data_IF_801877395089
#
_entry.id   IF_801877395089
#
_cell.length_a   1.000
_cell.length_b   1.000
_cell.length_c   1.000
_cell.angle_alpha   90.00
_cell.angle_beta   90.00
_cell.angle_gamma   90.00
#
_symmetry.space_group_name_H-M   'P 1'
#
loop_
_entity.id
_entity.type
_entity.pdbx_description
1 polymer ?
#
# COMPACT_ATOMS: atom_id res chain seq x y z
N UNK A 1 -25.89 5.49 -16.27
CA UNK A 1 -25.60 5.96 -14.99
C UNK A 1 -26.48 6.13 -14.36
N UNK A 2 -26.65 6.26 -12.94
CA UNK A 2 -27.57 6.19 -11.97
C UNK A 2 -27.52 7.02 -11.06
N UNK A 3 -28.23 8.10 -10.84
CA UNK A 3 -28.28 9.15 -9.87
C UNK A 3 -28.29 8.78 -8.59
N UNK A 4 -27.32 9.03 -7.90
CA UNK A 4 -27.26 8.51 -6.00
C UNK A 4 -27.84 9.53 -5.75
N UNK A 5 -27.96 10.92 -5.81
CA UNK A 5 -28.75 12.58 -5.74
C UNK A 5 -28.72 13.03 -6.56
N UNK A 6 -29.30 14.01 -7.00
CA UNK A 6 -29.09 15.21 -8.31
C UNK A 6 -28.12 16.58 -7.75
N UNK A 7 -28.28 17.00 -6.76
CA UNK A 7 -27.84 18.15 -6.30
C UNK A 7 -28.62 18.37 -4.82
N UNK A 8 -27.47 18.36 -4.19
CA UNK A 8 -27.92 19.17 -2.71
C UNK A 8 -27.53 20.24 -2.00
N UNK A 9 -27.56 21.24 -1.71
CA UNK A 9 -27.30 22.11 -1.26
C UNK A 9 -26.99 22.51 0.35
N UNK A 10 -25.41 22.90 0.52
CA UNK A 10 -24.78 23.07 2.09
C UNK A 10 -24.23 24.63 1.77
N UNK A 11 -25.46 25.52 2.91
CA UNK A 11 -25.33 26.69 2.85
C UNK A 11 -24.48 27.07 4.32
N UNK A 12 -23.12 27.75 4.67
CA UNK A 12 -22.83 28.46 5.95
C UNK A 12 -22.66 30.03 5.60
N UNK A 13 -23.89 30.49 6.65
CA UNK A 13 -23.52 32.01 6.81
C UNK A 13 -22.53 32.76 6.94
N UNK A 14 -21.19 31.67 6.85
CA UNK A 14 -19.49 32.11 6.96
C UNK A 14 -18.90 31.91 5.50
N UNK A 15 -19.12 31.25 4.78
CA UNK A 15 -18.69 29.94 4.27
C UNK A 15 -18.73 30.46 2.84
N UNK A 16 -20.31 30.73 2.44
CA UNK A 16 -20.86 30.36 1.19
C UNK A 16 -21.88 29.63 0.81
N UNK A 17 -21.61 29.32 -0.50
CA UNK A 17 -22.94 28.08 -0.87
C UNK A 17 -22.04 27.13 -1.71
N UNK A 18 -22.03 25.82 -0.67
CA UNK A 18 -21.83 24.36 -1.44
C UNK A 18 -22.94 23.69 -2.71
N UNK A 19 -22.78 23.43 -3.27
CA UNK A 19 -23.80 22.50 -4.38
C UNK A 19 -22.68 21.17 -4.69
N UNK A 20 -23.22 19.85 -4.04
CA UNK A 20 -22.59 18.67 -4.52
C UNK A 20 -23.92 17.59 -5.23
N UNK A 21 -23.54 16.60 -6.26
CA UNK A 21 -23.87 15.74 -6.35
C UNK A 21 -22.97 14.28 -6.69
N UNK A 22 -23.99 13.33 -6.27
CA UNK A 22 -23.11 12.17 -6.53
C UNK A 22 -24.02 11.13 -7.70
N UNK A 23 -23.24 10.63 -9.09
CA UNK A 23 -23.96 10.03 -9.56
C UNK A 23 -22.78 8.63 -9.61
N UNK A 24 -23.52 7.22 -9.58
CA UNK A 24 -23.38 6.06 -9.59
C UNK A 24 -22.59 5.70 -11.39
N UNK A 25 -21.42 5.82 -11.16
CA UNK A 25 -20.98 5.57 -12.67
C UNK A 25 -21.34 3.72 -13.28
N UNK A 26 -21.39 3.87 -14.69
CA UNK A 26 -21.36 2.17 -14.77
C UNK A 26 -20.86 1.13 -14.32
N UNK A 27 -19.64 1.46 -13.90
CA UNK A 27 -18.84 0.57 -13.50
C UNK A 27 -18.74 0.63 -12.54
N UNK A 28 -19.57 0.79 -11.24
CA UNK A 28 -19.12 0.12 -9.77
C UNK A 28 -18.25 1.92 -9.18
N UNK A 29 -18.02 2.82 -9.78
CA UNK A 29 -17.72 3.99 -9.03
C UNK A 29 -18.72 4.97 -8.96
N UNK A 30 -18.37 5.83 -7.78
CA UNK A 30 -19.25 7.06 -7.88
C UNK A 30 -18.07 8.32 -7.93
N UNK A 31 -18.76 9.14 -8.98
CA UNK A 31 -18.28 11.05 -9.57
C UNK A 31 -19.28 11.31 -8.13
N UNK A 32 -18.29 12.39 -7.59
CA UNK A 32 -18.92 13.35 -6.83
C UNK A 32 -18.34 14.25 -7.68
N UNK A 33 -19.71 15.45 -7.92
CA UNK A 33 -18.96 16.88 -7.97
C UNK A 33 -18.99 18.03 -7.18
N UNK A 34 -18.57 18.97 -7.18
CA UNK A 34 -19.04 19.78 -5.76
C UNK A 34 -18.20 20.99 -6.29
N UNK A 35 -19.44 22.54 -6.20
CA UNK A 35 -19.60 23.28 -6.94
C UNK A 35 -19.37 24.54 -5.85
N UNK A 36 -18.21 25.46 -5.48
CA UNK A 36 -18.40 26.22 -4.38
C UNK A 36 -17.34 27.81 -4.79
N UNK A 37 -17.79 28.61 -4.41
CA UNK A 37 -17.36 29.86 -4.82
C UNK A 37 -16.34 29.85 -6.17
N UNK A 38 -17.56 29.63 -7.07
CA UNK A 38 -16.73 29.95 -8.19
C UNK A 38 -15.94 28.86 -9.19
N UNK A 39 -15.85 27.86 -7.97
CA UNK A 39 -14.77 26.76 -8.58
C UNK A 39 -15.71 25.24 -8.58
N UNK A 40 -15.77 24.07 -9.64
CA UNK A 40 -16.27 22.75 -9.28
C UNK A 40 -14.91 21.71 -9.36
N UNK A 41 -15.08 21.11 -8.83
CA UNK A 41 -14.20 20.28 -7.93
C UNK A 41 -15.61 18.42 -8.52
N UNK A 42 -14.22 18.14 -8.94
CA UNK A 42 -14.96 16.23 -9.76
C UNK A 42 -14.34 15.44 -8.58
N UNK A 43 -14.07 14.82 -7.98
CA UNK A 43 -14.06 13.40 -7.23
C UNK A 43 -14.32 11.95 -8.17
N UNK A 44 -13.61 10.99 -8.05
CA UNK A 44 -13.79 9.90 -8.85
C UNK A 44 -13.57 8.53 -7.60
N UNK A 45 -14.55 7.94 -7.20
CA UNK A 45 -14.35 7.04 -6.04
C UNK A 45 -14.66 5.62 -6.86
N UNK A 46 -13.66 4.66 -7.44
CA UNK A 46 -13.86 3.91 -7.98
C UNK A 46 -13.20 2.76 -6.40
N UNK A 47 -14.13 1.68 -6.55
CA UNK A 47 -13.01 0.44 -5.46
C UNK A 47 -12.46 -0.70 -6.19
N UNK A 48 -11.08 -0.50 -5.51
CA UNK A 48 -10.11 -1.23 -6.21
C UNK A 48 -9.67 -2.34 -5.57
N UNK A 49 -9.67 -3.22 -5.90
CA UNK A 49 -9.57 -4.66 -5.02
C UNK A 49 -7.87 -4.71 -4.97
N UNK A 50 -7.16 -4.42 -2.86
CA UNK A 50 -6.21 -4.47 -3.12
C UNK A 50 -5.43 -6.06 -3.20
N UNK A 51 -4.63 -6.15 -4.20
CA UNK A 51 -3.91 -7.24 -4.11
C UNK A 51 -2.93 -7.66 -3.05
N UNK A 52 -3.31 -8.88 -2.42
CA UNK A 52 -3.06 -9.80 -1.37
C UNK A 52 -1.42 -10.05 -2.49
N UNK A 53 -0.30 -11.14 -1.48
CA UNK A 53 0.62 -11.74 -1.85
C UNK A 53 -0.21 -13.04 -1.26
N UNK A 54 0.12 -14.46 -1.56
CA UNK A 54 -0.01 -15.44 -1.01
C UNK A 54 1.29 -15.70 -0.02
N UNK A 55 1.19 -16.82 1.01
CA UNK A 55 2.03 -17.37 1.89
C UNK A 55 3.25 -17.48 0.90
N UNK A 56 3.23 -18.98 -0.38
CA UNK A 56 4.27 -19.36 -1.59
C UNK A 56 5.10 -17.75 -2.36
N UNK A 57 4.34 -16.79 -2.19
CA UNK A 57 4.87 -15.37 -2.86
C UNK A 57 5.86 -14.95 -2.24
N UNK A 58 5.51 -14.64 -0.94
CA UNK A 58 6.80 -14.34 0.33
C UNK A 58 7.53 -15.18 0.17
N UNK A 59 7.49 -16.90 0.01
CA UNK A 59 8.58 -17.44 0.09
C UNK A 59 9.36 -17.76 -0.97
N UNK A 60 8.64 -17.58 -1.92
CA UNK A 60 9.41 -16.99 -3.21
C UNK A 60 10.54 -16.04 -4.09
N UNK A 61 9.50 -14.88 -2.93
CA UNK A 61 10.45 -13.36 -3.20
C UNK A 61 11.72 -13.57 -1.75
N UNK A 62 11.26 -14.69 -0.73
CA UNK A 62 12.55 -14.89 0.36
C UNK A 62 13.98 -15.48 -0.47
N UNK A 63 13.32 -16.22 -1.21
CA UNK A 63 14.69 -17.31 -2.03
C UNK A 63 15.10 -16.41 -3.11
N UNK A 64 14.30 -15.51 -3.48
CA UNK A 64 15.12 -14.84 -4.89
C UNK A 64 15.72 -13.37 -3.90
N UNK A 65 15.58 -12.95 -3.25
CA UNK A 65 16.48 -11.59 -1.81
C UNK A 65 17.17 -11.95 -1.64
N UNK A 66 17.80 -13.78 -1.25
CA UNK A 66 18.85 -13.86 -0.64
C UNK A 66 19.62 -14.06 -1.93
N UNK A 67 19.40 -14.47 -3.06
CA UNK A 67 20.41 -14.96 -4.33
C UNK A 67 20.98 -13.27 -4.86
N UNK A 68 19.97 -12.29 -4.84
CA UNK A 68 20.12 -10.91 -5.39
C UNK A 68 20.98 -10.04 -4.32
N UNK A 69 20.71 -10.21 -2.64
CA UNK A 69 21.56 -9.68 -2.32
C UNK A 69 22.02 -10.27 -0.99
N UNK A 70 23.40 -11.22 -1.43
CA UNK A 70 24.31 -12.29 -0.51
C UNK A 70 24.87 -10.73 0.10
N UNK A 71 24.61 -11.38 1.70
CA UNK A 71 25.34 -10.66 2.70
C UNK A 71 26.52 -11.41 3.04
N UNK A 72 27.61 -11.11 3.51
CA UNK A 72 28.95 -12.03 3.49
C UNK A 72 28.69 -12.10 5.41
N UNK A 73 28.95 -13.73 5.30
CA UNK A 73 28.91 -14.63 6.49
C UNK A 73 28.74 -16.23 6.31
N UNK A 74 28.70 -16.93 7.03
CA UNK A 74 27.99 -18.54 7.27
C UNK A 74 26.88 -18.32 7.43
N UNK A 75 25.66 -17.94 6.68
CA UNK A 75 24.13 -18.34 7.26
C UNK A 75 23.55 -19.23 6.96
N UNK A 76 23.40 -20.01 7.91
CA UNK A 76 22.61 -21.75 7.86
C UNK A 76 21.10 -21.84 7.65
N UNK A 77 20.78 -22.43 7.13
CA UNK A 77 19.59 -23.09 6.48
C UNK A 77 18.64 -22.35 5.93
N UNK A 78 18.13 -22.50 4.62
CA UNK A 78 17.11 -22.28 3.58
C UNK A 78 15.81 -22.41 4.27
N UNK A 79 14.98 -21.30 3.98
CA UNK A 79 13.12 -21.29 4.57
C UNK A 79 12.48 -20.50 5.46
N UNK A 80 11.32 -21.18 5.62
CA UNK A 80 10.68 -20.38 6.64
C UNK A 80 11.13 -21.06 7.65
N UNK A 81 11.11 -20.18 8.74
CA UNK A 81 11.38 -20.34 10.36
C UNK A 81 9.86 -21.01 10.71
N UNK A 82 9.00 -19.98 10.98
CA UNK A 82 8.09 -20.04 11.53
C UNK A 82 6.47 -19.60 10.32
N UNK A 83 5.92 -20.38 9.62
CA UNK A 83 5.38 -20.10 8.85
C UNK A 83 3.83 -19.14 9.23
N UNK A 84 3.54 -19.11 10.76
CA UNK A 84 2.94 -18.77 11.35
C UNK A 84 2.02 -17.53 11.34
N UNK A 85 3.88 -16.63 11.24
CA UNK A 85 4.21 -15.19 11.24
C UNK A 85 3.71 -14.77 10.24
N UNK A 86 3.99 -14.98 8.87
CA UNK A 86 3.63 -14.72 7.75
C UNK A 86 2.47 -15.26 7.81
N UNK A 87 1.39 -16.29 7.64
CA UNK A 87 0.17 -16.18 7.65
C UNK A 87 -0.89 -15.23 8.38
N UNK A 88 -0.29 -15.18 9.67
CA UNK A 88 -1.15 -14.47 10.28
C UNK A 88 -0.95 -12.95 9.60
N UNK A 89 0.30 -12.53 9.68
CA UNK A 89 0.36 -11.64 8.77
C UNK A 89 -0.30 -10.61 7.36
N UNK A 90 -0.63 -12.12 6.91
CA UNK A 90 -1.81 -11.56 5.65
C UNK A 90 -2.67 -11.80 5.72
N UNK A 91 -3.34 -12.34 7.38
CA UNK A 91 -4.79 -12.52 7.31
C UNK A 91 -5.07 -11.51 8.00
N UNK A 92 -4.05 -10.45 8.69
CA UNK A 92 -4.60 -9.66 9.23
C UNK A 92 -5.03 -8.47 8.56
N UNK A 93 -3.27 -8.40 7.91
CA UNK A 93 -3.28 -7.30 7.15
C UNK A 93 -4.97 -7.26 5.75
N UNK A 94 -5.56 -8.50 4.86
CA UNK A 94 -6.31 -8.53 4.14
C UNK A 94 -7.97 -8.51 5.11
N UNK A 95 -7.76 -8.35 6.35
CA UNK A 95 -8.83 -8.66 7.56
C UNK A 95 -8.92 -7.63 8.05
N UNK A 96 -8.19 -6.40 7.82
CA UNK A 96 -7.89 -5.33 9.09
C UNK A 96 -9.11 -4.66 9.21
N UNK A 97 -10.56 -4.88 9.06
CA UNK A 97 -11.41 -3.94 9.64
C UNK A 97 -12.30 -4.54 10.81
N UNK A 98 -11.53 -3.92 11.89
CA UNK A 98 -11.95 -4.09 13.36
C UNK A 98 -13.03 -3.59 13.49
N UNK A 99 -14.34 -3.81 14.27
CA UNK A 99 -15.25 -2.98 14.78
C UNK A 99 -16.31 -1.73 13.59
N UNK A 100 -15.64 -1.89 12.19
CA UNK A 100 -16.58 -0.84 11.22
C UNK A 100 -15.12 0.18 11.03
N UNK A 101 -13.66 -0.32 11.76
CA UNK A 101 -12.65 0.98 11.35
C UNK A 101 -11.70 -0.37 10.40
N UNK A 102 -10.81 -0.02 9.43
CA UNK A 102 -9.97 -0.65 8.98
C UNK A 102 -8.77 -0.18 9.69
N UNK A 103 -7.54 -0.83 10.14
CA UNK A 103 -6.64 -0.31 10.98
C UNK A 103 -5.61 -0.18 9.89
N UNK A 104 -5.60 -0.42 8.61
CA UNK A 104 -4.51 -0.23 8.21
C UNK A 104 -5.08 0.48 6.94
N UNK A 105 -5.73 1.68 7.19
CA UNK A 105 -7.03 2.06 5.94
C UNK A 105 -6.24 2.45 4.24
N UNK A 106 -4.78 2.48 3.70
CA UNK A 106 -4.41 3.00 2.98
C UNK A 106 -3.17 1.45 2.59
N UNK A 107 -3.01 1.45 1.51
CA UNK A 107 -2.03 0.15 0.90
C UNK A 107 -0.54 1.01 1.12
N UNK A 108 -0.04 2.34 1.61
CA UNK A 108 0.91 2.36 2.69
C UNK A 108 0.84 1.57 3.59
N UNK A 109 0.03 1.94 4.66
CA UNK A 109 -0.18 1.64 5.91
C UNK A 109 -0.08 -0.24 5.98
N UNK A 110 -1.01 -0.87 4.92
CA UNK A 110 -0.67 -2.39 4.53
C UNK A 110 0.45 -2.61 4.50
N UNK A 111 1.19 -2.16 3.84
CA UNK A 111 2.83 -2.00 3.14
C UNK A 111 3.61 -2.23 4.51
N UNK A 112 3.30 -0.84 5.48
CA UNK A 112 4.41 -0.41 6.74
C UNK A 112 3.99 -1.76 7.79
N UNK A 113 3.01 -2.01 7.57
CA UNK A 113 2.84 -3.32 8.51
C UNK A 113 3.79 -4.63 8.33
N UNK A 114 3.29 -4.71 6.63
CA UNK A 114 4.43 -6.01 6.40
C UNK A 114 5.51 -6.07 6.28
N UNK A 115 5.70 -4.73 6.32
CA UNK A 115 7.58 -4.54 5.98
C UNK A 115 7.96 -4.88 7.90
N UNK A 116 7.56 -4.36 8.59
CA UNK A 116 8.00 -4.02 10.03
C UNK A 116 7.86 -5.41 10.53
N UNK A 117 6.55 -5.96 10.34
CA UNK A 117 6.41 -7.58 10.80
C UNK A 117 7.21 -8.23 10.54
N UNK A 118 7.44 -8.56 9.12
CA UNK A 118 8.78 -9.40 8.88
C UNK A 118 9.75 -9.10 8.90
N UNK A 119 10.13 -7.56 9.21
CA UNK A 119 11.62 -7.40 9.47
C UNK A 119 12.14 -7.58 11.16
N UNK A 120 10.56 -7.19 11.83
CA UNK A 120 10.82 -7.65 13.20
C UNK A 120 11.20 -9.30 14.09
N UNK A 121 9.96 -9.69 13.09
CA UNK A 121 9.81 -10.78 14.19
C UNK A 121 10.15 -12.14 13.67
N UNK A 122 11.22 -11.91 12.42
CA UNK A 122 12.39 -12.71 11.79
C UNK A 122 11.59 -14.37 11.37
N UNK A 123 10.72 -14.10 10.42
CA UNK A 123 9.89 -15.09 9.82
C UNK A 123 10.72 -16.31 9.08
N UNK A 124 12.02 -15.89 8.69
CA UNK A 124 12.75 -16.72 7.99
C UNK A 124 13.72 -17.15 8.97
N UNK A 125 14.57 -18.07 8.49
CA UNK A 125 16.24 -18.76 9.31
C UNK A 125 17.11 -17.55 8.53
N UNK A 126 16.56 -17.05 7.48
CA UNK A 126 17.84 -15.89 6.72
C UNK A 126 17.25 -15.14 5.72
N UNK A 127 17.62 -13.73 5.66
CA UNK A 127 17.06 -12.76 4.41
C UNK A 127 16.12 -12.07 5.41
N UNK A 128 15.44 -12.20 6.29
CA UNK A 128 14.31 -11.44 6.98
C UNK A 128 14.31 -9.93 7.01
N UNK A 129 15.27 -9.00 6.60
CA UNK A 129 15.11 -7.42 6.16
C UNK A 129 14.75 -7.41 4.72
N UNK A 130 15.83 -8.35 3.71
CA UNK A 130 16.05 -8.16 2.68
C UNK A 130 14.28 -8.39 1.86
N UNK A 131 13.79 -9.69 2.79
CA UNK A 131 12.30 -9.95 2.48
C UNK A 131 11.34 -9.27 2.83
N UNK A 132 11.17 -8.34 4.03
CA UNK A 132 10.66 -7.83 4.23
C UNK A 132 10.36 -6.45 3.25
N UNK A 133 11.19 -5.72 3.03
CA UNK A 133 11.79 -4.64 1.96
C UNK A 133 11.09 -5.45 0.87
N UNK A 134 11.26 -6.37 0.20
CA UNK A 134 11.00 -6.54 -1.36
C UNK A 134 9.63 -7.06 -0.97
N UNK A 135 9.17 -7.71 -0.14
CA UNK A 135 7.54 -8.45 0.23
C UNK A 135 6.98 -6.85 -0.26
N UNK A 136 7.22 -5.50 1.01
CA UNK A 136 6.81 -4.43 0.89
C UNK A 136 6.26 -3.76 -0.59
N UNK A 137 7.97 -3.90 -1.23
CA UNK A 137 8.05 -3.35 -2.69
C UNK A 137 6.80 -4.02 -3.61
N UNK A 138 7.11 -4.73 -3.46
CA UNK A 138 6.12 -5.79 -4.49
C UNK A 138 4.87 -5.47 -4.10
N UNK A 139 4.52 -5.62 -2.79
CA UNK A 139 3.28 -5.11 -2.47
C UNK A 139 2.47 -4.06 -3.08
N UNK A 140 3.71 -3.00 -2.76
CA UNK A 140 3.12 -1.47 -3.49
C UNK A 140 2.92 -1.75 -4.73
N UNK A 141 3.83 -2.21 -5.54
CA UNK A 141 3.80 -2.14 -7.11
C UNK A 141 2.37 -2.85 -7.41
N UNK A 142 2.44 -4.17 -7.01
CA UNK A 142 1.07 -4.95 -7.01
C UNK A 142 -0.29 -4.08 -7.40
N UNK A 143 -0.13 -2.73 -6.39
CA UNK A 143 -1.06 -2.00 -5.95
C UNK A 143 -1.01 -0.60 -6.55
N UNK A 144 -0.11 -0.43 -7.42
CA UNK A 144 -0.01 0.52 -8.34
C UNK A 144 0.91 1.98 -7.72
N UNK A 145 1.40 1.43 -6.74
CA UNK A 145 2.54 2.25 -6.25
C UNK A 145 4.02 1.82 -6.69
N UNK A 146 4.75 2.51 -6.33
CA UNK A 146 6.09 2.33 -6.72
C UNK A 146 6.99 3.53 -6.08
N UNK A 147 8.60 2.75 -5.56
CA UNK A 147 9.56 3.94 -4.82
C UNK A 147 9.99 4.38 -5.67
N UNK A 148 10.47 5.48 -5.26
CA UNK A 148 11.27 7.23 -5.91
C UNK A 148 12.07 7.43 -5.45
N UNK A 149 13.13 7.52 -5.48
CA UNK A 149 14.45 8.76 -5.50
C UNK A 149 15.00 9.36 -6.48
N UNK A 150 15.76 10.17 -6.93
CA UNK A 150 17.07 10.79 -7.98
C UNK A 150 17.85 10.23 -8.27
N UNK A 151 18.45 9.00 -7.47
CA UNK A 151 19.08 8.25 -8.18
C UNK A 151 19.01 7.06 -7.48
N UNK A 152 19.16 5.32 -8.38
CA UNK A 152 18.70 4.39 -7.59
C UNK A 152 19.69 4.12 -6.18
N UNK A 153 21.11 4.27 -6.53
CA UNK A 153 21.81 4.05 -5.42
C UNK A 153 21.15 4.90 -4.02
N UNK A 154 20.95 5.76 -4.22
CA UNK A 154 19.96 6.65 -2.97
C UNK A 154 18.90 5.87 -2.43
N UNK A 155 18.14 5.87 -3.40
CA UNK A 155 17.12 4.81 -2.82
C UNK A 155 17.47 3.63 -2.58
N UNK A 156 18.29 2.87 -2.76
CA UNK A 156 18.72 1.64 -2.33
C UNK A 156 19.63 1.64 -0.94
N UNK A 157 19.88 2.62 -0.77
CA UNK A 157 20.69 3.01 0.46
C UNK A 157 19.52 3.75 1.39
N UNK A 158 18.88 4.52 1.31
CA UNK A 158 17.44 4.65 1.73
C UNK A 158 16.86 3.24 2.36
N UNK A 159 16.81 2.69 1.48
CA UNK A 159 15.43 1.39 2.04
C UNK A 159 16.37 0.25 3.22
N UNK A 160 18.02 0.43 2.34
CA UNK A 160 19.01 -0.27 3.42
C UNK A 160 18.27 0.49 4.41
N UNK A 161 19.11 1.60 5.01
CA UNK A 161 18.99 2.35 6.22
C UNK A 161 17.75 1.84 6.72
N UNK A 162 16.14 2.09 6.45
CA UNK A 162 15.19 1.51 6.51
C UNK A 162 14.91 0.28 7.18
N UNK A 163 15.25 -0.45 6.64
CA UNK A 163 15.31 -1.95 6.74
C UNK A 163 15.81 -2.06 7.89
N UNK A 164 17.28 -1.63 8.38
CA UNK A 164 17.80 -1.43 9.09
C UNK A 164 17.82 -1.24 10.79
N UNK A 165 16.87 0.31 10.51
CA UNK A 165 16.06 0.95 11.99
C UNK A 165 14.87 0.23 12.52
N UNK A 166 14.28 -0.41 11.48
CA UNK A 166 12.95 -1.49 11.57
C UNK A 166 13.78 -2.67 12.79
N UNK A 167 14.27 -3.51 11.81
CA UNK A 167 15.26 -4.70 12.32
C UNK A 167 15.48 -4.29 14.10
N UNK A 168 16.33 -3.04 14.38
CA UNK A 168 16.77 -2.36 15.25
C UNK A 168 15.97 -1.41 16.49
N UNK A 169 14.46 -1.57 15.94
CA UNK A 169 13.37 -1.08 16.86
C UNK A 169 13.43 0.45 16.71
N UNK A 170 14.11 1.15 16.22
CA UNK A 170 14.50 2.68 15.93
C UNK A 170 12.98 2.88 15.11
N UNK A 171 12.47 2.25 14.58
CA UNK A 171 11.46 2.82 13.16
C UNK A 171 9.87 1.84 13.68
N UNK A 172 9.16 2.46 14.37
CA UNK A 172 7.81 2.28 14.54
C UNK A 172 7.33 1.65 13.32
N UNK A 173 6.23 1.10 13.61
CA UNK A 173 5.23 1.19 12.29
C UNK A 173 4.90 2.54 11.74
N UNK A 174 4.63 3.58 12.51
CA UNK A 174 4.27 4.38 12.06
C UNK A 174 5.55 5.53 11.17
N UNK A 175 6.36 4.73 11.78
CA UNK A 175 7.85 5.64 10.99
C UNK A 175 7.77 5.16 9.82
N UNK A 176 7.78 3.70 9.97
CA UNK A 176 7.43 2.96 8.34
C UNK A 176 6.71 3.85 7.57
N UNK A 177 5.63 3.46 7.65
CA UNK A 177 4.37 4.42 6.67
C UNK A 177 4.55 5.74 6.45
N UNK A 178 5.09 6.35 7.31
CA UNK A 178 5.77 8.20 6.97
C UNK A 178 6.98 7.92 5.76
N UNK A 179 7.47 6.84 5.97
CA UNK A 179 9.11 6.89 4.91
C UNK A 179 8.73 6.42 3.97
N UNK A 180 7.58 5.33 3.90
CA UNK A 180 7.13 4.81 2.56
C UNK A 180 6.23 6.32 1.71
N UNK A 181 5.25 6.54 2.30
CA UNK A 181 4.79 7.96 1.95
C UNK A 181 5.60 9.07 1.34
N UNK A 182 6.45 9.28 1.82
CA UNK A 182 7.29 10.46 1.02
C UNK A 182 8.55 9.87 0.26
N UNK A 183 8.34 8.42 0.28
CA UNK A 183 9.29 8.15 -0.93
C UNK A 183 8.52 7.18 -2.56
N UNK A 184 7.36 7.09 -2.15
CA UNK A 184 6.53 6.79 -3.26
C UNK A 184 5.88 7.74 -4.23
N UNK A 185 5.90 7.17 -5.33
CA UNK A 185 4.71 7.91 -6.57
C UNK A 185 3.36 6.77 -6.88
N UNK A 186 2.71 7.16 -7.31
CA UNK A 186 1.15 6.31 -8.32
C UNK A 186 2.05 6.08 -9.54
N UNK A 187 2.24 5.27 -9.91
CA UNK A 187 1.82 4.57 -11.64
C UNK A 187 0.64 4.35 -11.97
N UNK A 188 0.56 6.18 -12.48
CA UNK A 188 -0.16 6.58 -13.69
C UNK A 188 -0.72 5.44 -14.68
N UNK A 189 0.39 5.03 -15.36
CA UNK A 189 0.15 3.78 -16.58
C UNK A 189 -0.97 2.95 -15.94
N UNK A 190 -0.14 2.00 -14.84
CA UNK A 190 -0.90 0.93 -14.14
C UNK A 190 -2.32 1.44 -13.77
N UNK A 191 -2.40 2.53 -12.95
CA UNK A 191 -4.16 2.72 -12.76
C UNK A 191 -5.14 3.58 -13.74
N UNK A 192 -4.27 3.35 -15.10
CA UNK A 192 -4.77 3.84 -16.27
C UNK A 192 -5.78 2.40 -16.90
N UNK A 193 -4.58 2.15 -16.85
CA UNK A 193 -4.87 0.25 -17.52
C UNK A 193 -6.02 -0.33 -16.86
N UNK A 194 -5.59 -0.48 -14.98
CA UNK A 194 -6.51 -0.82 -14.13
C UNK A 194 -7.92 -0.62 -14.80
N UNK A 195 -8.57 1.30 -14.69
CA UNK A 195 -9.54 2.32 -15.03
C UNK A 195 -10.23 1.90 -16.45
N UNK A 196 -9.13 1.50 -17.32
CA UNK A 196 -9.72 1.21 -18.51
C UNK A 196 -10.37 -0.56 -18.85
N UNK A 197 -9.69 -1.26 -18.03
CA UNK A 197 -10.09 -2.97 -17.42
C UNK A 197 -11.57 -2.81 -16.92
N UNK A 198 -11.98 -2.12 -15.21
CA UNK A 198 -12.69 -1.74 -14.86
C UNK A 198 -13.95 -0.86 -15.95
N UNK A 199 -13.60 -0.44 -16.80
CA UNK A 199 -14.36 -0.05 -17.63
C UNK A 199 -15.27 -0.21 -19.01
N UNK A 200 -14.35 -1.30 -19.22
CA UNK A 200 -14.68 -2.25 -20.39
C UNK A 200 -15.57 -3.42 -19.68
N UNK A 201 -15.59 -3.66 -18.68
CA UNK A 201 -16.36 -4.80 -17.85
C UNK A 201 -17.91 -4.58 -17.97
#
# INVERSE_FOLDING_TARGET
>A
MRTLFKEKKLENRKEGTMVYSANQNNNHGIDVEVKTNGYKWLFIYVPIDIIFPSLDDVCNWNEKAQKIFEEEGIYGLYGLKDPGIITNLLSVVKNSVVFGQDVFPTVTAKAAHIWHVIAKYQAFNNGNKRTAFMTAQLFLEANQFYFVADNDQELEGALYKASVKIAVGEYTEQDVQKFIYDNIKVDFKKMNEIFKAIRNV
#
